data_IF_249648718266
#
_entry.id   IF_249648718266
#
_cell.length_a   1.000
_cell.length_b   1.000
_cell.length_c   1.000
_cell.angle_alpha   90.00
_cell.angle_beta   90.00
_cell.angle_gamma   90.00
#
_symmetry.space_group_name_H-M   'P 1'
#
loop_
_entity.id
_entity.type
_entity.pdbx_description
1 polymer ?
#
# COMPACT_ATOMS: atom_id res chain seq x y z
N UNK A 1 13.78 -6.51 -1.21
CA UNK A 1 12.78 -5.61 -2.67
C UNK A 1 11.72 -5.87 -2.83
N UNK A 2 11.03 -5.10 -2.01
CA UNK A 2 9.46 -5.56 -1.49
C UNK A 2 8.59 -4.80 -2.75
N UNK A 3 8.90 -3.77 -3.53
CA UNK A 3 7.89 -3.51 -4.27
C UNK A 3 8.97 -2.55 -5.71
N UNK A 4 8.58 -3.49 -6.52
CA UNK A 4 9.69 -2.56 -7.72
C UNK A 4 8.55 -1.47 -8.85
N UNK A 5 9.07 -0.52 -9.02
CA UNK A 5 8.12 0.29 -9.60
C UNK A 5 9.19 1.28 -10.77
N UNK A 6 8.30 1.12 -11.88
CA UNK A 6 9.33 1.57 -13.04
C UNK A 6 7.98 2.99 -13.43
N UNK A 7 8.21 4.20 -14.01
CA UNK A 7 7.38 4.82 -14.25
C UNK A 7 7.77 5.53 -15.32
N UNK A 8 6.64 5.85 -16.47
CA UNK A 8 7.28 6.43 -17.76
C UNK A 8 6.20 7.75 -17.23
N UNK A 9 6.74 8.93 -18.29
CA UNK A 9 5.38 10.28 -18.60
C UNK A 9 5.25 10.13 -19.64
N UNK A 10 3.65 10.16 -19.79
CA UNK A 10 2.83 9.95 -21.58
C UNK A 10 1.82 11.63 -21.66
N UNK A 11 1.46 12.13 -23.01
CA UNK A 11 0.48 12.97 -23.11
C UNK A 11 -0.62 11.88 -23.33
N UNK A 12 -0.58 11.01 -24.06
CA UNK A 12 -1.25 10.12 -24.30
C UNK A 12 -1.17 8.17 -23.90
N UNK A 13 -2.02 7.63 -23.30
CA UNK A 13 -1.85 6.24 -23.46
C UNK A 13 -2.96 5.27 -23.73
N UNK A 14 -2.96 4.66 -24.10
CA UNK A 14 -4.01 3.45 -24.50
C UNK A 14 -3.66 2.22 -23.77
N UNK A 15 -4.45 1.97 -22.68
CA UNK A 15 -4.25 0.33 -22.67
C UNK A 15 -5.42 -0.52 -22.60
N UNK A 16 -4.69 -1.75 -23.14
CA UNK A 16 -6.16 -2.94 -23.57
C UNK A 16 -6.42 -3.61 -22.47
N UNK A 17 -7.64 -3.24 -21.70
CA UNK A 17 -7.87 -3.75 -20.33
C UNK A 17 -8.82 -5.42 -20.80
N UNK A 18 -8.59 -6.28 -20.00
CA UNK A 18 -8.93 -7.52 -20.22
C UNK A 18 -9.51 -8.35 -21.76
N UNK A 19 -8.36 -8.31 -22.34
CA UNK A 19 -8.00 -8.91 -23.57
C UNK A 19 -8.73 -7.73 -24.91
N UNK A 20 -9.67 -7.44 -24.25
CA UNK A 20 -11.00 -6.72 -25.28
C UNK A 20 -11.10 -5.90 -25.51
N UNK A 21 -11.11 -4.68 -24.26
CA UNK A 21 -11.54 -3.22 -24.52
C UNK A 21 -10.13 -2.24 -24.60
N UNK A 22 -9.75 -1.46 -25.76
CA UNK A 22 -8.79 -0.72 -25.40
C UNK A 22 -10.10 0.97 -24.48
N UNK A 23 -9.07 1.59 -23.53
CA UNK A 23 -8.86 2.38 -23.02
C UNK A 23 -8.14 3.74 -22.88
N UNK A 24 -8.15 5.00 -23.33
CA UNK A 24 -7.33 5.70 -23.80
C UNK A 24 -7.64 6.88 -22.88
N UNK A 25 -6.63 7.24 -22.23
CA UNK A 25 -6.56 8.59 -21.23
C UNK A 25 -5.07 9.10 -21.78
N UNK A 26 -6.00 10.70 -21.85
CA UNK A 26 -4.61 12.32 -21.99
C UNK A 26 -5.19 12.25 -23.49
N UNK A 27 -4.66 13.29 -24.12
CA UNK A 27 -4.60 13.70 -25.26
C UNK A 27 -3.04 14.48 -25.91
N UNK A 28 -3.21 14.01 -27.14
CA UNK A 28 -1.73 14.66 -28.03
C UNK A 28 -1.84 15.55 -28.52
N UNK A 29 -2.91 16.04 -29.31
CA UNK A 29 -2.89 17.60 -29.96
C UNK A 29 -2.07 18.43 -29.44
N UNK A 30 -2.07 19.56 -30.36
CA UNK A 30 -1.15 20.28 -30.55
C UNK A 30 -1.60 21.44 -29.16
N UNK A 31 -2.67 21.95 -29.04
CA UNK A 31 -2.62 22.01 -27.69
C UNK A 31 -3.34 21.62 -25.95
N UNK A 32 -2.64 20.39 -26.35
CA UNK A 32 -3.05 19.30 -24.85
C UNK A 32 -2.12 19.96 -23.84
N UNK A 33 -2.80 20.09 -22.79
CA UNK A 33 -2.19 20.18 -21.63
C UNK A 33 -2.14 18.92 -20.85
N UNK A 34 -2.24 17.78 -21.49
CA UNK A 34 -2.67 16.31 -20.91
C UNK A 34 -1.57 16.20 -20.14
N UNK A 35 -1.01 15.74 -19.12
CA UNK A 35 0.06 15.18 -18.11
C UNK A 35 -0.42 13.72 -17.62
N UNK A 36 0.27 12.65 -17.93
CA UNK A 36 0.07 11.29 -17.34
C UNK A 36 1.46 11.12 -16.80
N UNK A 37 1.09 9.83 -15.92
CA UNK A 37 2.09 8.98 -15.05
C UNK A 37 1.75 7.49 -15.84
N UNK A 38 2.65 6.73 -16.28
CA UNK A 38 2.14 5.06 -16.56
C UNK A 38 3.02 4.36 -15.53
N UNK A 39 2.70 3.46 -14.69
CA UNK A 39 3.63 2.94 -14.14
C UNK A 39 3.25 1.39 -13.98
N UNK A 40 4.84 0.77 -13.91
CA UNK A 40 4.82 -0.31 -14.03
C UNK A 40 4.95 -1.35 -12.34
N UNK A 41 4.43 -2.03 -11.98
CA UNK A 41 4.54 -2.44 -10.41
C UNK A 41 4.55 -4.11 -10.61
N UNK A 42 5.84 -3.90 -9.51
CA UNK A 42 5.80 -5.41 -9.50
C UNK A 42 5.95 -5.87 -7.66
N UNK A 43 5.57 -6.99 -7.07
CA UNK A 43 5.41 -7.17 -5.90
C UNK A 43 6.61 -8.74 -5.72
N UNK A 44 7.11 -8.41 -4.70
CA UNK A 44 8.30 -9.64 -4.00
C UNK A 44 7.39 -10.41 -3.55
N UNK A 45 8.20 -11.68 -3.06
CA UNK A 45 7.77 -12.66 -2.29
C UNK A 45 7.05 -12.19 -0.92
N UNK A 46 8.06 -11.20 -0.52
CA UNK A 46 7.89 -10.93 1.04
C UNK A 46 7.04 -9.80 1.35
N UNK A 47 6.33 -9.10 0.16
CA UNK A 47 5.91 -7.96 0.29
C UNK A 47 4.87 -7.70 1.20
N UNK A 48 4.95 -6.69 2.50
CA UNK A 48 3.66 -6.68 3.48
C UNK A 48 2.61 -5.53 2.85
N UNK A 49 1.51 -5.56 3.57
CA UNK A 49 0.74 -4.69 3.35
C UNK A 49 1.20 -3.32 3.49
N UNK A 50 1.68 -2.86 4.66
CA UNK A 50 2.52 -1.12 4.54
C UNK A 50 3.43 -0.99 4.02
N UNK A 51 3.99 -2.32 3.38
CA UNK A 51 5.08 -1.48 1.73
C UNK A 51 4.58 -0.93 0.66
N UNK A 52 3.19 -1.57 0.35
CA UNK A 52 2.35 -1.65 -0.71
C UNK A 52 1.82 -0.11 -0.46
N UNK A 53 1.09 0.45 1.13
CA UNK A 53 0.32 1.48 1.37
C UNK A 53 1.59 2.92 0.92
N UNK A 54 2.97 2.07 1.56
CA UNK A 54 4.38 3.12 0.94
C UNK A 54 4.62 3.64 -0.22
N UNK A 55 4.55 2.52 -1.23
CA UNK A 55 4.77 2.71 -2.36
C UNK A 55 3.20 3.74 -3.16
N UNK A 56 2.43 3.22 -3.14
CA UNK A 56 1.41 4.10 -3.23
C UNK A 56 1.69 5.38 -3.11
N UNK A 57 1.74 5.82 -1.41
CA UNK A 57 2.16 6.96 -1.11
C UNK A 57 3.27 7.75 -1.90
N UNK A 58 4.18 7.01 -2.50
CA UNK A 58 5.45 7.18 -3.08
C UNK A 58 5.20 7.46 -3.74
N UNK A 59 4.40 6.95 -5.13
CA UNK A 59 3.87 7.01 -6.62
C UNK A 59 2.99 8.39 -6.67
N UNK A 60 2.18 8.78 -5.99
CA UNK A 60 1.19 9.72 -5.91
C UNK A 60 2.28 10.78 -5.73
N UNK A 61 3.30 11.08 -4.79
CA UNK A 61 3.77 12.05 -4.16
C UNK A 61 5.68 12.25 -4.84
N UNK A 62 5.55 11.68 -5.96
CA UNK A 62 7.10 11.88 -6.82
C UNK A 62 6.51 12.86 -7.50
N UNK A 63 7.71 13.83 -7.74
CA UNK A 63 7.20 14.76 -8.52
C UNK A 63 8.33 14.21 -10.15
N UNK A 64 7.85 13.94 -10.51
CA UNK A 64 8.43 13.67 -12.19
C UNK A 64 7.84 14.49 -13.27
N UNK A 65 6.35 14.98 -13.22
CA UNK A 65 5.45 15.48 -14.07
C UNK A 65 5.39 16.83 -14.21
N UNK A 66 5.98 17.32 -15.64
CA UNK A 66 5.97 18.64 -15.83
C UNK A 66 5.17 18.67 -17.16
N UNK A 67 4.53 20.23 -16.69
CA UNK A 67 3.28 20.44 -18.09
C UNK A 67 4.03 21.37 -18.78
N UNK A 68 5.54 21.98 -18.56
CA UNK A 68 6.79 22.65 -19.60
C UNK A 68 7.27 21.44 -20.74
N UNK A 69 7.94 22.41 -21.57
CA UNK A 69 8.84 22.19 -22.47
C UNK A 69 10.07 22.09 -21.81
N UNK A 70 10.95 20.99 -22.31
CA UNK A 70 12.52 20.65 -21.90
C UNK A 70 13.16 21.51 -21.79
N UNK A 71 14.17 22.30 -20.58
CA UNK A 71 14.39 23.42 -20.27
C UNK A 71 13.69 24.71 -20.17
N UNK A 72 12.32 24.61 -19.77
CA UNK A 72 11.45 25.65 -19.59
C UNK A 72 11.46 26.82 -17.91
N UNK A 73 12.62 25.83 -17.23
CA UNK A 73 12.86 25.99 -16.01
C UNK A 73 11.08 25.53 -15.07
N UNK A 74 10.22 24.93 -15.66
CA UNK A 74 9.26 24.75 -15.08
C UNK A 74 9.84 23.48 -13.81
N UNK A 75 9.19 23.59 -12.47
CA UNK A 75 9.64 22.31 -11.67
C UNK A 75 8.52 21.31 -11.91
N UNK A 76 9.17 20.13 -11.53
CA UNK A 76 8.52 18.76 -11.77
C UNK A 76 7.50 18.79 -10.37
N UNK A 77 6.34 18.56 -10.93
CA UNK A 77 4.93 17.90 -9.64
C UNK A 77 4.88 16.91 -9.59
N UNK A 78 4.18 16.21 -8.78
CA UNK A 78 3.46 15.14 -8.33
C UNK A 78 2.03 15.03 -9.06
N UNK A 79 1.32 13.64 -9.42
CA UNK A 79 0.38 13.20 -9.83
C UNK A 79 -0.67 14.05 -8.64
N UNK A 80 -0.53 14.10 -7.79
CA UNK A 80 -1.30 14.81 -6.50
C UNK A 80 -1.50 16.64 -6.71
N UNK A 81 -0.79 16.62 -6.69
CA UNK A 81 0.05 18.35 -7.19
C UNK A 81 -1.06 18.78 -8.27
N UNK A 82 -0.41 18.15 -9.22
CA UNK A 82 -1.26 18.47 -10.29
C UNK A 82 -2.40 18.79 -10.37
N UNK A 83 -3.09 17.58 -10.10
CA UNK A 83 -4.78 17.06 -9.85
C UNK A 83 -5.33 18.27 -9.01
N UNK A 84 -4.63 18.92 -7.95
CA UNK A 84 -4.94 19.51 -6.88
C UNK A 84 -5.08 20.68 -7.14
N UNK A 85 -3.86 21.41 -8.17
CA UNK A 85 -3.80 22.69 -8.65
C UNK A 85 -4.91 22.81 -9.61
N UNK A 86 -5.23 21.61 -10.44
CA UNK A 86 -6.30 21.68 -11.60
C UNK A 86 -5.65 22.55 -13.05
N UNK A 87 -4.35 22.64 -12.51
CA UNK A 87 -3.86 23.45 -13.88
C UNK A 87 -3.67 22.63 -15.28
N UNK A 88 -3.71 21.11 -15.31
CA UNK A 88 -3.90 20.12 -16.45
C UNK A 88 -4.57 18.81 -16.08
N UNK A 89 -4.96 18.15 -16.90
CA UNK A 89 -5.85 16.52 -17.56
C UNK A 89 -4.62 15.66 -16.65
N UNK A 90 -4.82 15.00 -15.51
CA UNK A 90 -4.01 14.08 -14.47
C UNK A 90 -4.51 13.01 -15.06
N UNK A 91 -3.22 12.25 -15.81
CA UNK A 91 -3.93 10.47 -15.70
C UNK A 91 -2.85 9.56 -15.06
N UNK A 92 -3.23 8.99 -14.55
CA UNK A 92 -2.49 7.43 -14.00
C UNK A 92 -2.96 6.63 -14.56
N UNK A 93 -1.87 5.53 -15.09
CA UNK A 93 -1.90 4.28 -15.49
C UNK A 93 -1.32 3.07 -14.63
N UNK A 94 -1.91 1.99 -14.59
CA UNK A 94 -1.41 1.13 -13.59
C UNK A 94 -1.13 -0.16 -14.06
N UNK A 95 -0.18 -0.83 -14.66
CA UNK A 95 0.07 -1.91 -15.28
C UNK A 95 0.79 -2.73 -14.66
N UNK A 96 0.21 -3.84 -13.77
CA UNK A 96 0.81 -5.26 -13.31
C UNK A 96 2.17 -5.35 -14.11
N UNK A 97 3.28 -5.59 -13.62
CA UNK A 97 4.02 -6.57 -14.44
C UNK A 97 5.32 -6.91 -13.59
N UNK A 98 5.05 -8.48 -13.33
CA UNK A 98 5.59 -9.14 -12.60
C UNK A 98 7.06 -9.39 -12.96
N UNK A 99 7.23 -8.97 -13.63
CA UNK A 99 9.12 -9.81 -14.12
C UNK A 99 9.68 -8.38 -13.79
N UNK A 100 9.51 -7.27 -13.09
CA UNK A 100 10.25 -6.80 -12.84
C UNK A 100 11.16 -6.67 -11.50
N UNK A 101 10.76 -8.06 -11.00
CA UNK A 101 11.90 -8.65 -10.02
C UNK A 101 13.05 -9.37 -10.44
N UNK A 102 13.04 -9.47 -11.82
CA UNK A 102 13.53 -10.70 -12.60
C UNK A 102 15.11 -10.10 -12.47
N UNK A 103 16.25 -11.22 -12.21
CA UNK A 103 18.04 -10.86 -12.79
C UNK A 103 18.55 -11.81 -13.68
N UNK A 104 19.03 -11.29 -14.24
CA UNK A 104 20.07 -11.79 -15.19
C UNK A 104 20.89 -12.87 -14.52
N UNK A 105 20.57 -14.58 -14.69
CA UNK A 105 21.55 -15.54 -14.51
C UNK A 105 22.18 -15.72 -15.13
N UNK A 106 23.73 -15.99 -14.82
CA UNK A 106 24.67 -15.97 -15.95
C UNK A 106 25.08 -15.06 -17.13
N UNK A 107 25.30 -15.88 -18.45
CA UNK A 107 25.01 -14.91 -19.67
C UNK A 107 23.77 -14.57 -20.56
N UNK A 108 22.91 -15.85 -20.58
CA UNK A 108 21.55 -16.18 -21.17
C UNK A 108 20.50 -16.66 -20.69
N UNK A 109 20.21 -16.58 -19.24
CA UNK A 109 19.37 -16.86 -18.44
C UNK A 109 18.23 -15.90 -17.94
N UNK A 110 17.52 -15.69 -17.15
CA UNK A 110 16.70 -14.87 -16.49
C UNK A 110 16.12 -15.89 -15.06
N UNK A 111 15.98 -14.80 -14.26
CA UNK A 111 15.24 -16.18 -13.36
C UNK A 111 14.68 -15.08 -12.34
N UNK A 112 13.65 -15.86 -11.86
CA UNK A 112 12.54 -15.18 -11.05
C UNK A 112 12.25 -15.11 -9.23
N UNK A 113 13.05 -15.82 -8.88
CA UNK A 113 13.19 -16.42 -7.42
C UNK A 113 12.84 -16.03 -6.35
N UNK A 114 12.55 -14.24 -6.39
CA UNK A 114 12.07 -13.68 -5.69
C UNK A 114 10.20 -13.08 -6.11
N UNK A 115 9.68 -13.62 -6.78
CA UNK A 115 8.38 -13.38 -7.14
C UNK A 115 7.20 -14.06 -6.81
N UNK A 116 6.64 -13.06 -6.01
CA UNK A 116 5.47 -13.20 -5.56
C UNK A 116 4.78 -14.21 -6.12
N UNK A 117 3.74 -15.34 -5.74
CA UNK A 117 2.81 -16.21 -6.26
C UNK A 117 1.74 -15.30 -6.74
N UNK A 118 0.85 -16.00 -7.74
CA UNK A 118 -0.05 -15.34 -8.45
C UNK A 118 -1.18 -14.98 -7.96
N UNK A 119 -1.94 -15.30 -7.06
CA UNK A 119 -3.11 -14.97 -5.80
C UNK A 119 -2.48 -14.10 -4.86
N UNK A 120 -1.75 -14.20 -4.09
CA UNK A 120 -1.21 -12.94 -3.14
C UNK A 120 -0.98 -11.83 -4.31
N UNK A 121 0.12 -12.21 -5.45
CA UNK A 121 0.43 -10.74 -6.25
C UNK A 121 -1.03 -10.30 -6.59
N UNK A 122 -2.16 -10.91 -6.90
CA UNK A 122 -3.76 -10.14 -7.59
C UNK A 122 -4.04 -9.46 -6.33
N UNK A 123 -4.03 -9.92 -5.41
CA UNK A 123 -4.77 -9.08 -3.71
C UNK A 123 -3.66 -8.10 -3.29
N UNK A 124 -2.38 -8.11 -3.68
CA UNK A 124 -1.56 -6.77 -3.51
C UNK A 124 -1.84 -5.96 -4.71
N UNK A 125 -2.04 -6.23 -5.88
CA UNK A 125 -2.43 -5.45 -6.81
C UNK A 125 -3.34 -4.50 -6.82
N UNK A 126 -4.51 -4.93 -6.05
CA UNK A 126 -6.24 -4.89 -6.02
C UNK A 126 -5.93 -3.78 -4.99
N UNK A 127 -5.47 -4.34 -3.71
CA UNK A 127 -5.00 -3.32 -2.71
C UNK A 127 -4.35 -2.22 -2.82
N UNK A 128 -3.09 -2.41 -4.13
CA UNK A 128 -2.15 -1.07 -4.23
C UNK A 128 -3.21 -0.15 -4.78
N UNK A 129 -4.40 -0.66 -6.15
CA UNK A 129 -4.91 0.46 -7.24
C UNK A 129 -6.05 0.90 -5.98
N UNK A 130 -6.23 -0.02 -4.92
CA UNK A 130 -7.69 0.48 -4.48
C UNK A 130 -7.49 1.44 -3.74
N UNK A 131 -5.89 1.45 -2.78
CA UNK A 131 -5.45 2.33 -2.31
C UNK A 131 -5.16 3.97 -2.91
N UNK A 132 -4.35 3.15 -3.89
CA UNK A 132 -4.54 4.93 -4.51
C UNK A 132 -5.29 5.86 -4.76
N UNK A 133 -6.71 4.85 -5.30
CA UNK A 133 -7.84 5.53 -5.40
C UNK A 133 -8.50 6.06 -4.30
N UNK A 134 -8.35 5.23 -3.21
CA UNK A 134 -8.69 6.31 -2.05
C UNK A 134 -7.58 7.19 -1.59
N UNK A 135 -6.46 7.62 -1.56
CA UNK A 135 -5.98 8.94 -1.44
C UNK A 135 -6.18 9.89 -2.67
N UNK A 136 -6.18 9.28 -4.02
CA UNK A 136 -6.89 10.25 -5.40
C UNK A 136 -8.47 11.03 -4.68
N UNK A 137 -9.37 10.18 -3.72
CA UNK A 137 -10.64 10.46 -3.66
C UNK A 137 -9.89 11.84 -2.54
N UNK A 138 -9.54 11.04 -0.97
CA UNK A 138 -9.05 12.23 -0.27
C UNK A 138 -8.60 13.12 -0.75
N UNK A 139 -7.71 13.35 -1.63
CA UNK A 139 -7.30 14.69 -2.28
C UNK A 139 -8.38 15.60 -3.19
N UNK A 140 -9.04 14.71 -4.28
CA UNK A 140 -10.40 15.35 -4.52
C UNK A 140 -11.22 15.92 -3.72
N UNK A 141 -11.59 15.27 -2.58
CA UNK A 141 -12.69 15.80 -1.80
C UNK A 141 -12.25 17.41 -0.86
N UNK A 142 -10.69 16.92 -0.70
CA UNK A 142 -9.86 17.88 0.35
C UNK A 142 -9.88 19.08 -0.88
N UNK A 143 -9.59 19.04 -1.98
CA UNK A 143 -9.13 20.17 -2.70
C UNK A 143 -10.52 21.03 -3.25
N UNK A 144 -11.95 20.02 -2.85
CA UNK A 144 -13.36 20.42 -3.73
C UNK A 144 -13.84 21.27 -2.49
N UNK A 145 -13.49 21.06 -0.93
CA UNK A 145 -13.94 20.80 0.26
C UNK A 145 -15.41 20.03 0.42
N UNK A 146 -15.71 18.74 -0.27
CA UNK A 146 -16.79 17.86 0.00
C UNK A 146 -16.00 17.00 0.86
N UNK A 147 -17.31 16.26 1.50
CA UNK A 147 -17.12 15.08 2.66
C UNK A 147 -16.79 13.70 1.45
N UNK A 148 -16.16 13.14 2.71
CA UNK A 148 -15.82 11.31 1.99
C UNK A 148 -17.25 11.02 2.01
N UNK A 149 -17.34 9.86 0.54
CA UNK A 149 -18.29 9.03 0.56
C UNK A 149 -18.31 8.29 1.90
N UNK A 150 -19.50 8.16 2.75
CA UNK A 150 -19.82 6.90 3.87
C UNK A 150 -19.37 5.86 4.28
N UNK A 151 -19.43 5.00 2.37
CA UNK A 151 -18.59 3.63 2.47
C UNK A 151 -17.35 3.70 2.73
N UNK A 152 -16.60 4.69 2.08
CA UNK A 152 -14.89 5.30 2.35
C UNK A 152 -14.87 5.22 3.49
N UNK A 153 -15.45 6.29 4.20
CA UNK A 153 -15.11 6.20 5.78
C UNK A 153 -15.42 4.85 6.55
N UNK A 154 -16.45 4.61 6.57
CA UNK A 154 -16.69 2.83 6.99
C UNK A 154 -15.51 2.26 6.91
N UNK A 155 -14.98 1.77 5.63
CA UNK A 155 -14.09 0.79 5.06
C UNK A 155 -12.77 1.05 5.61
N UNK A 156 -11.97 2.64 5.41
CA UNK A 156 -11.05 3.18 6.44
C UNK A 156 -11.17 2.92 7.41
N UNK A 157 -12.23 2.99 8.49
CA UNK A 157 -11.97 2.97 9.67
C UNK A 157 -12.36 1.40 10.22
N UNK A 158 -12.65 0.23 9.17
CA UNK A 158 -12.61 -1.08 9.82
C UNK A 158 -10.94 -1.54 9.76
N UNK A 159 -10.41 -0.90 7.99
CA UNK A 159 -9.18 -1.53 8.08
C UNK A 159 -7.79 -0.93 9.10
N UNK A 160 -8.06 0.23 9.81
CA UNK A 160 -7.65 0.75 11.15
C UNK A 160 -7.93 0.23 12.19
N UNK A 161 -9.11 -0.49 12.57
CA UNK A 161 -9.29 -1.10 13.26
C UNK A 161 -8.69 -2.52 13.42
N UNK A 162 -9.07 -3.59 11.72
CA UNK A 162 -8.22 -4.24 11.50
C UNK A 162 -6.47 -4.58 12.02
N UNK A 163 -6.12 -3.04 11.68
CA UNK A 163 -4.00 -3.12 12.00
C UNK A 163 -3.78 -2.94 13.05
N UNK A 164 -5.21 -2.30 13.85
CA UNK A 164 -4.71 -2.20 15.55
C UNK A 164 -4.73 -3.27 16.02
N UNK A 165 -6.15 -4.41 15.94
CA UNK A 165 -6.21 -5.76 16.29
C UNK A 165 -4.92 -6.25 15.58
N UNK A 166 -4.28 -6.40 14.85
CA UNK A 166 -3.09 -7.56 13.96
C UNK A 166 -2.13 -6.76 15.09
N UNK A 167 -2.14 -5.52 15.45
CA UNK A 167 -0.72 -4.89 15.87
C UNK A 167 -1.05 -4.74 17.83
N UNK A 168 -1.93 -5.55 18.67
CA UNK A 168 -1.86 -5.63 19.65
C UNK A 168 -1.89 -6.73 20.26
N UNK A 169 -0.36 -7.31 21.21
CA UNK A 169 -0.95 -7.63 22.31
C UNK A 169 -1.40 -6.40 23.19
N UNK A 170 -2.22 -6.89 23.73
CA UNK A 170 -3.26 -5.65 25.08
C UNK A 170 -2.33 -5.21 25.71
N UNK A 171 -2.15 -3.98 26.45
CA UNK A 171 -1.81 -3.25 27.42
C UNK A 171 -1.74 -4.34 28.64
N UNK A 172 -2.79 -5.11 28.92
CA UNK A 172 -3.52 -6.17 29.83
C UNK A 172 -3.06 -7.37 29.77
N UNK A 173 -2.20 -7.55 28.72
CA UNK A 173 -1.55 -8.96 28.58
C UNK A 173 -0.21 -8.48 29.69
N UNK A 174 0.20 -9.78 30.28
CA UNK A 174 1.62 -9.98 31.01
C UNK A 174 2.85 -9.48 29.84
N UNK A 175 3.53 -8.80 30.21
CA UNK A 175 5.23 -9.26 29.60
C UNK A 175 5.43 -10.65 29.03
N UNK A 176 5.16 -11.32 30.38
CA UNK A 176 5.94 -12.93 29.87
C UNK A 176 4.86 -13.63 29.31
N UNK A 177 3.57 -13.47 28.85
CA UNK A 177 2.83 -13.74 28.20
C UNK A 177 2.93 -13.41 26.30
N UNK A 178 2.97 -12.79 26.39
CA UNK A 178 3.41 -11.68 25.21
C UNK A 178 3.44 -12.91 23.80
N UNK A 179 4.74 -13.22 24.45
CA UNK A 179 5.38 -14.56 23.14
C UNK A 179 4.74 -15.70 22.98
N UNK A 180 3.66 -16.32 24.24
CA UNK A 180 3.70 -17.42 24.60
C UNK A 180 2.34 -17.87 23.60
N UNK A 181 2.84 -17.55 22.27
CA UNK A 181 2.40 -18.00 21.13
C UNK A 181 2.77 -19.09 20.65
N UNK A 182 2.08 -20.62 20.66
CA UNK A 182 2.88 -21.97 20.25
C UNK A 182 2.70 -21.82 18.97
N UNK A 183 1.86 -21.29 18.50
CA UNK A 183 2.32 -21.37 16.71
C UNK A 183 3.21 -21.13 16.20
N UNK A 184 3.92 -19.69 16.46
CA UNK A 184 5.32 -19.38 16.44
C UNK A 184 6.19 -19.70 16.85
N UNK A 185 6.07 -20.22 18.42
CA UNK A 185 7.38 -20.15 19.04
C UNK A 185 7.22 -22.20 19.68
N UNK A 186 8.34 -22.39 19.76
CA UNK A 186 8.49 -23.31 20.76
C UNK A 186 9.65 -23.62 22.34
N UNK A 187 10.23 -22.57 21.84
CA UNK A 187 10.75 -22.47 23.04
C UNK A 187 10.97 -21.32 23.93
N UNK A 188 11.28 -21.17 25.04
CA UNK A 188 11.11 -19.80 25.54
C UNK A 188 12.38 -19.13 26.65
N UNK A 189 12.76 -18.46 27.16
CA UNK A 189 13.76 -18.35 27.96
C UNK A 189 12.99 -17.71 29.13
N UNK A 190 13.96 -17.22 30.49
CA UNK A 190 13.14 -17.02 31.48
C UNK A 190 12.40 -15.94 31.82
N UNK A 191 12.55 -15.16 30.69
CA UNK A 191 11.85 -14.14 30.48
C UNK A 191 10.68 -13.70 29.88
N UNK A 192 10.63 -15.53 29.74
CA UNK A 192 9.11 -15.52 28.26
C UNK A 192 9.84 -15.09 26.98
N UNK A 193 10.59 -14.90 26.33
CA UNK A 193 11.45 -14.51 25.37
C UNK A 193 11.74 -15.54 24.60
N UNK A 194 10.77 -15.63 23.29
CA UNK A 194 11.26 -16.94 22.45
C UNK A 194 12.80 -17.22 22.17
N UNK A 195 12.72 -18.53 22.19
CA UNK A 195 14.80 -18.78 21.63
C UNK A 195 14.91 -19.52 20.51
N UNK A 196 13.65 -20.34 20.30
CA UNK A 196 13.46 -20.86 19.19
C UNK A 196 12.22 -20.76 18.23
N UNK A 197 11.75 -20.86 17.15
CA UNK A 197 11.00 -20.60 16.23
C UNK A 197 9.95 -21.89 16.01
N UNK A 198 9.01 -22.09 15.23
CA UNK A 198 8.04 -22.99 15.46
C UNK A 198 8.41 -24.12 14.91
N UNK A 199 9.00 -24.26 14.19
CA UNK A 199 10.09 -25.35 13.45
C UNK A 199 11.03 -25.98 14.57
N UNK A 200 11.08 -25.83 15.87
CA UNK A 200 12.32 -25.49 16.74
C UNK A 200 13.47 -25.69 16.32
N UNK A 201 14.04 -24.50 15.22
CA UNK A 201 15.34 -24.00 15.01
C UNK A 201 15.52 -22.84 15.79
N UNK A 202 16.99 -22.30 16.29
CA UNK A 202 17.00 -21.67 16.94
C UNK A 202 17.06 -19.88 16.35
N UNK A 203 16.80 -19.26 16.63
CA UNK A 203 16.22 -18.16 16.54
C UNK A 203 17.64 -17.24 16.27
N UNK A 204 17.96 -15.80 14.90
CA UNK A 204 19.09 -15.20 14.92
C UNK A 204 18.96 -14.39 15.78
N UNK A 205 19.96 -13.92 16.10
CA UNK A 205 20.55 -12.91 17.44
C UNK A 205 19.75 -11.79 16.74
N UNK A 206 19.76 -11.29 15.67
CA UNK A 206 19.44 -10.20 15.32
C UNK A 206 17.49 -10.19 15.54
N UNK A 207 17.03 -11.81 15.12
CA UNK A 207 15.35 -12.09 15.36
C UNK A 207 15.54 -11.41 17.30
N UNK A 208 15.92 -12.18 18.02
CA UNK A 208 16.31 -11.92 19.37
C UNK A 208 16.40 -10.70 19.86
N UNK A 209 17.11 -9.87 19.63
CA UNK A 209 17.68 -8.60 19.55
C UNK A 209 16.29 -7.69 19.71
N UNK A 210 14.99 -8.31 18.26
CA UNK A 210 14.14 -7.62 18.16
C UNK A 210 13.18 -8.37 19.18
N UNK A 211 12.92 -8.86 19.22
CA UNK A 211 12.21 -9.64 20.19
C UNK A 211 12.02 -9.13 22.04
N UNK A 212 13.46 -8.74 22.14
CA UNK A 212 14.07 -8.43 23.33
C UNK A 212 13.01 -6.64 23.21
N UNK A 213 13.15 -6.30 22.15
CA UNK A 213 13.17 -4.65 22.65
C UNK A 213 11.64 -4.42 22.31
N UNK A 214 10.88 -5.18 21.67
CA UNK A 214 9.19 -5.66 21.85
C UNK A 214 8.74 -6.14 22.84
N UNK A 215 9.58 -6.52 23.86
CA UNK A 215 9.11 -6.99 25.33
C UNK A 215 9.35 -5.90 25.96
N UNK A 216 10.61 -5.23 25.94
CA UNK A 216 11.18 -4.01 27.22
C UNK A 216 9.98 -2.83 26.79
N UNK A 217 9.64 -3.02 25.47
CA UNK A 217 8.38 -1.87 24.93
C UNK A 217 6.89 -2.31 24.64
N UNK A 218 6.77 -3.23 25.18
CA UNK A 218 5.30 -3.44 26.15
C UNK A 218 5.15 -3.45 27.63
N UNK A 219 5.97 -3.92 28.08
CA UNK A 219 6.51 -4.01 30.05
C UNK A 219 6.36 -2.11 30.62
N UNK A 220 6.86 -1.19 29.58
CA UNK A 220 7.32 -0.16 30.11
C UNK A 220 4.76 0.46 29.62
N UNK A 221 4.50 0.13 28.53
CA UNK A 221 2.25 -0.12 28.22
C UNK A 221 2.43 -0.83 29.19
N UNK A 222 2.45 -1.95 29.96
CA UNK A 222 1.69 -2.64 30.81
C UNK A 222 1.51 -2.28 32.37
N UNK A 223 2.92 -1.25 32.53
CA UNK A 223 3.67 -0.61 33.78
C UNK A 223 2.17 0.66 33.44
N UNK A 224 2.67 1.06 32.79
CA UNK A 224 1.43 2.46 32.45
C UNK A 224 -0.16 2.12 32.74
N UNK A 225 -0.46 0.93 32.06
CA UNK A 225 -1.82 0.59 31.86
C UNK A 225 -2.20 0.17 33.84
N UNK A 226 -1.28 -0.67 34.31
CA UNK A 226 -1.39 -0.54 35.65
C UNK A 226 -1.62 0.17 37.13
N UNK A 227 -0.62 1.31 36.56
CA UNK A 227 -0.86 3.02 37.01
C UNK A 227 -2.04 3.00 36.87
N UNK A 228 -2.66 3.43 35.93
CA UNK A 228 -3.86 4.13 35.72
C UNK A 228 -5.02 2.98 36.17
N UNK A 229 -5.03 1.70 35.79
CA UNK A 229 -6.03 0.59 36.68
C UNK A 229 -5.60 1.09 38.02
N UNK A 230 -5.10 1.39 38.77
CA UNK A 230 -4.76 1.50 40.00
C UNK A 230 -5.54 3.15 40.68
N UNK A 231 -5.38 4.02 39.92
CA UNK A 231 -5.80 5.45 40.06
C UNK A 231 -7.50 5.41 39.48
N UNK A 232 -7.88 4.45 38.66
CA UNK A 232 -9.38 4.26 38.42
C UNK A 232 -10.17 3.57 39.30
N UNK A 233 -9.73 2.79 40.56
CA UNK A 233 -9.97 1.67 41.15
C UNK A 233 -10.43 2.64 42.82
N UNK A 234 -11.47 3.20 42.61
CA UNK A 234 -11.73 3.78 43.82
C UNK A 234 -13.28 4.29 43.34
N UNK A 235 -14.20 3.98 42.57
CA UNK A 235 -15.85 3.40 42.29
C UNK A 235 -15.99 2.21 41.42
N UNK A 236 -16.96 1.64 42.54
CA UNK A 236 -17.91 0.99 41.89
C UNK A 236 -18.33 -0.17 40.73
N UNK A 237 -18.16 -1.49 41.28
CA UNK A 237 -18.45 -2.46 40.45
C UNK A 237 -19.24 -3.00 39.90
N UNK A 238 -19.46 -2.82 38.30
CA UNK A 238 -20.30 -4.03 37.72
C UNK A 238 -20.01 -4.43 36.48
N UNK A 239 -20.00 -5.60 36.73
CA UNK A 239 -19.79 -7.16 36.01
C UNK A 239 -19.90 -6.95 34.29
N UNK A 240 -19.33 -6.51 33.53
CA UNK A 240 -19.90 -6.61 32.20
C UNK A 240 -19.22 -7.96 31.56
N UNK A 241 -20.44 -8.94 31.41
CA UNK A 241 -19.77 -10.19 30.50
C UNK A 241 -19.30 -9.47 29.26
N UNK A 242 -18.42 -10.68 29.16
CA UNK A 242 -17.23 -10.50 27.13
C UNK A 242 -18.80 -10.79 25.97
N UNK A 243 -18.23 -10.01 25.39
CA UNK A 243 -19.52 -10.35 24.13
C UNK A 243 -18.44 -11.29 23.48
N UNK A 244 -19.27 -12.26 23.45
CA UNK A 244 -18.40 -13.72 22.45
C UNK A 244 -18.37 -13.29 20.73
N UNK A 245 -17.52 -13.63 20.60
CA UNK A 245 -16.79 -13.79 18.88
C UNK A 245 -17.13 -13.13 18.22
N UNK A 246 -17.12 -11.88 18.19
CA UNK A 246 -17.14 -11.00 16.74
C UNK A 246 -16.85 -11.58 15.61
N UNK A 247 -17.71 -12.46 14.79
CA UNK A 247 -17.54 -12.49 13.68
C UNK A 247 -17.02 -11.93 13.28
N UNK A 248 -15.84 -11.95 12.02
CA UNK A 248 -14.89 -11.02 11.09
C UNK A 248 -16.05 -10.51 10.23
N UNK A 249 -16.40 -9.77 10.21
CA UNK A 249 -17.22 -8.54 9.51
C UNK A 249 -16.53 -8.49 8.58
N UNK A 250 -17.35 -8.62 7.04
CA UNK A 250 -16.26 -8.26 5.90
C UNK A 250 -16.53 -6.90 6.14
N UNK A 251 -14.38 -5.96 4.91
CA UNK A 251 -14.81 -4.95 4.53
C UNK A 251 -15.82 -4.37 3.85
N UNK A 252 -16.76 -2.98 4.13
CA UNK A 252 -17.97 -2.94 3.10
C UNK A 252 -17.20 -2.83 1.36
N UNK A 253 -18.03 -3.18 1.00
CA UNK A 253 -18.01 -3.03 -0.66
C UNK A 253 -17.12 -1.96 -1.06
N UNK A 254 -16.75 -1.96 -1.82
CA UNK A 254 -16.20 -0.75 -2.41
C UNK A 254 -16.56 -0.39 -3.57
N UNK A 255 -17.44 0.59 -3.83
CA UNK A 255 -18.52 1.48 -4.75
C UNK A 255 -17.07 2.44 -4.98
N UNK A 256 -16.49 2.53 -6.12
CA UNK A 256 -15.84 3.62 -7.26
C UNK A 256 -16.44 4.25 -7.89
N UNK A 257 -17.49 3.59 -8.41
CA UNK A 257 -18.84 4.21 -9.85
C UNK A 257 -18.95 5.48 -9.12
N UNK A 258 -18.56 6.41 -10.14
CA UNK A 258 -18.94 7.57 -9.77
C UNK A 258 -18.39 8.99 -8.75
N UNK A 259 -17.30 8.19 -7.61
CA UNK A 259 -16.96 9.08 -6.83
C UNK A 259 -15.38 9.37 -7.17
N UNK A 260 -14.74 9.21 -8.00
CA UNK A 260 -13.73 9.86 -8.52
C UNK A 260 -13.73 10.10 -10.31
N UNK A 261 -13.67 11.82 -9.88
CA UNK A 261 -14.13 12.27 -10.89
C UNK A 261 -12.81 11.95 -11.96
N UNK A 262 -13.10 11.70 -13.09
CA UNK A 262 -11.58 11.37 -14.32
C UNK A 262 -11.08 13.42 -14.75
N UNK A 263 -11.97 14.34 -14.30
CA UNK A 263 -11.34 15.65 -14.20
C UNK A 263 -10.42 15.59 -13.38
N UNK A 264 -10.21 15.33 -12.50
CA UNK A 264 -9.10 15.49 -10.58
C UNK A 264 -8.03 14.68 -11.51
N UNK A 265 -7.85 13.32 -11.57
CA UNK A 265 -7.67 12.27 -11.91
C UNK A 265 -7.87 11.32 -12.98
N UNK A 266 -7.85 11.23 -13.88
CA UNK A 266 -7.96 10.35 -14.71
C UNK A 266 -7.27 8.27 -14.64
N UNK A 267 -7.68 7.83 -13.58
CA UNK A 267 -7.17 6.41 -13.00
C UNK A 267 -7.76 5.36 -13.73
N UNK A 268 -6.62 4.59 -14.01
CA UNK A 268 -6.90 3.18 -15.09
C UNK A 268 -5.76 2.28 -14.19
N UNK A 269 -6.56 1.16 -14.05
CA UNK A 269 -6.50 0.09 -13.40
C UNK A 269 -6.54 -0.96 -14.61
N UNK A 270 -4.59 -1.33 -14.83
CA UNK A 270 -4.43 -2.61 -15.51
C UNK A 270 -4.83 -3.59 -15.21
N UNK A 271 -5.09 -4.66 -16.65
CA UNK A 271 -5.45 -6.05 -15.77
C UNK A 271 -4.55 -7.26 -15.74
N UNK A 272 -4.77 -7.45 -14.08
CA UNK A 272 -4.05 -8.78 -13.79
C UNK A 272 -4.09 -10.39 -14.63
N UNK A 273 -2.53 -10.82 -14.83
CA UNK A 273 -3.10 -12.36 -15.31
C UNK A 273 -3.39 -12.37 -16.61
N UNK A 274 -3.60 -11.33 -17.19
CA UNK A 274 -3.90 -11.02 -18.69
C UNK A 274 -3.09 -10.69 -19.73
N UNK A 275 -3.18 -10.66 -20.96
CA UNK A 275 -2.65 -9.95 -21.97
C UNK A 275 -2.63 -8.28 -22.03
N UNK A 276 -2.04 -8.05 -22.10
CA UNK A 276 -2.11 -6.14 -22.08
C UNK A 276 -1.49 -5.72 -23.48
N UNK A 277 -2.06 -5.14 -23.59
CA UNK A 277 -1.71 -4.00 -25.30
C UNK A 277 -1.49 -2.67 -24.71
N UNK A 278 -0.34 -2.02 -24.88
CA UNK A 278 -0.14 -0.92 -24.64
C UNK A 278 0.27 -0.08 -25.96
N UNK A 279 -0.26 0.95 -25.91
CA UNK A 279 0.55 2.25 -27.41
C UNK A 279 0.28 3.78 -26.20
N UNK A 280 1.61 3.99 -26.28
CA UNK A 280 1.62 5.96 -25.45
C UNK A 280 2.48 6.81 -26.25
N UNK A 281 1.78 8.46 -26.48
CA UNK A 281 2.66 8.67 -27.10
C UNK A 281 3.79 9.60 -26.02
N UNK A 282 5.01 10.16 -26.19
CA UNK A 282 5.57 10.67 -24.70
C UNK A 282 6.80 11.66 -25.70
N UNK A 283 5.93 12.85 -25.82
CA UNK A 283 7.06 14.08 -26.85
C UNK A 283 8.08 14.95 -25.52
N UNK A 284 7.99 14.11 -24.17
CA UNK A 284 8.24 15.06 -23.29
C UNK A 284 9.73 14.86 -22.66
N UNK A 285 10.37 13.58 -24.06
CA UNK A 285 11.24 12.87 -23.56
C UNK A 285 10.76 11.58 -22.76
N UNK A 286 10.83 10.48 -23.28
CA UNK A 286 10.83 9.04 -22.48
C UNK A 286 11.29 8.28 -21.90
N UNK A 287 11.65 9.40 -20.91
CA UNK A 287 12.22 9.04 -19.55
C UNK A 287 11.92 8.27 -18.46
N UNK A 288 12.54 7.12 -18.07
CA UNK A 288 11.93 5.80 -16.89
C UNK A 288 12.83 6.36 -15.90
N UNK A 289 11.80 6.45 -15.03
CA UNK A 289 12.41 6.12 -13.30
C UNK A 289 12.54 4.91 -12.89
N UNK A 290 13.38 4.09 -12.43
CA UNK A 290 12.97 2.69 -11.86
C UNK A 290 13.47 2.70 -10.09
N UNK A 291 12.62 2.98 -9.30
CA UNK A 291 12.85 2.67 -8.07
C UNK A 291 12.22 1.21 -6.80
N UNK A 292 12.53 1.28 -6.04
CA UNK A 292 12.26 0.14 -4.93
C UNK A 292 12.28 0.76 -4.04
N UNK A 293 10.54 0.40 -3.06
CA UNK A 293 10.26 0.61 -1.84
C UNK A 293 10.02 -0.62 -1.06
#
# INVERSE_FOLDING_TARGET
MSVSIVVQRFRKCKLLLNEVQWVTVGDDGENSSSCGLLAYISFGASTTQPQVETAAQTLLNLPVLTTGLWGDSSSTQSILGLATASISSCSLVIVPQANLISKVKGKSSIQYHGQIDKERGEQLYDYFCSYIQGLLLEGQCKARSEDLPEWYTKRKTFLEQQQQNKKSYSPSTPPDEMFRDASKYSEWDERGIPTKDSEGNALTKSAMKKLTKLYEAHGKKHSKWKEEQQKSGDDCASEQTLPSSVAAEAPPVEQWEGCLDGSFCHFVKGSFGKRQGLEFTSDMGPFVHSFQV
#
